data_IF_233313033833
#
_entry.id   IF_233313033833
#
_cell.length_a   1.000
_cell.length_b   1.000
_cell.length_c   1.000
_cell.angle_alpha   90.00
_cell.angle_beta   90.00
_cell.angle_gamma   90.00
#
_symmetry.space_group_name_H-M   'P 1'
#
loop_
_entity.id
_entity.type
_entity.pdbx_description
1 polymer ?
#
# COMPACT_ATOMS: atom_id res chain seq x y z
N UNK A 1 -8.24 34.12 -11.19
CA UNK A 1 -9.67 33.75 -10.31
C UNK A 1 -9.57 32.32 -10.43
N UNK A 2 -9.30 31.22 -9.37
CA UNK A 2 -9.40 31.28 -7.82
C UNK A 2 -7.78 30.90 -7.32
N UNK A 3 -7.40 31.59 -6.32
CA UNK A 3 -6.53 30.91 -5.53
C UNK A 3 -7.00 30.49 -4.67
N UNK A 4 -7.29 29.07 -4.45
CA UNK A 4 -7.72 28.55 -3.57
C UNK A 4 -6.35 28.26 -1.57
N UNK A 5 -6.14 29.66 -0.78
CA UNK A 5 -5.54 29.54 0.02
C UNK A 5 -5.60 28.62 1.17
N UNK A 6 -4.87 27.35 1.23
CA UNK A 6 -5.42 26.88 2.28
C UNK A 6 -4.71 26.72 3.54
N UNK A 7 -5.59 27.52 4.28
CA UNK A 7 -4.99 28.33 6.24
C UNK A 7 -4.44 27.14 6.67
N UNK A 8 -3.37 26.54 6.77
CA UNK A 8 -3.08 26.05 8.27
C UNK A 8 -2.75 26.89 9.09
N UNK A 9 -3.70 27.36 10.19
CA UNK A 9 -3.71 27.93 11.53
C UNK A 9 -3.06 27.83 12.95
N UNK A 10 -1.62 27.68 13.14
CA UNK A 10 -1.18 27.28 14.11
C UNK A 10 -0.08 29.14 14.37
N UNK A 11 -0.90 29.76 15.16
CA UNK A 11 -0.13 31.15 15.54
C UNK A 11 1.06 30.72 16.16
N UNK A 12 1.81 31.96 16.92
CA UNK A 12 2.95 31.83 17.27
C UNK A 12 2.77 32.15 18.75
N UNK A 13 3.22 30.61 19.70
CA UNK A 13 3.51 31.09 21.11
C UNK A 13 4.58 31.91 21.58
N UNK A 14 4.59 33.33 22.33
CA UNK A 14 5.83 33.69 22.66
C UNK A 14 5.80 33.03 24.16
N UNK A 15 7.29 33.18 24.21
CA UNK A 15 8.13 32.72 25.40
C UNK A 15 7.74 33.80 26.51
N UNK A 16 7.02 33.66 27.93
CA UNK A 16 7.14 34.08 28.84
C UNK A 16 7.47 33.36 29.97
N UNK A 17 8.62 33.31 31.09
CA UNK A 17 8.98 32.84 31.91
C UNK A 17 8.29 32.83 33.19
N UNK A 18 7.79 32.62 34.01
CA UNK A 18 7.78 32.57 35.71
C UNK A 18 7.22 31.21 36.11
N UNK A 19 7.53 30.62 37.08
CA UNK A 19 6.93 29.05 37.50
C UNK A 19 5.90 29.06 38.83
N UNK A 20 5.18 28.06 38.41
CA UNK A 20 4.68 26.84 39.41
C UNK A 20 4.59 25.96 39.30
N UNK A 21 5.11 24.90 40.05
CA UNK A 21 5.25 23.45 39.90
C UNK A 21 3.37 23.24 40.51
N UNK A 22 3.30 21.90 40.32
CA UNK A 22 2.28 21.18 40.40
C UNK A 22 0.79 20.70 39.61
N UNK A 23 0.67 21.64 38.67
CA UNK A 23 -0.09 20.87 37.43
C UNK A 23 -0.27 20.16 35.95
N UNK A 24 1.40 20.12 35.66
CA UNK A 24 1.69 19.67 34.69
C UNK A 24 1.38 18.13 34.41
N UNK A 25 1.26 17.45 35.47
CA UNK A 25 1.42 15.61 35.87
C UNK A 25 0.21 15.09 34.72
N UNK A 26 -0.81 15.84 35.38
CA UNK A 26 -2.31 15.30 34.48
C UNK A 26 -2.28 15.68 32.64
N UNK A 27 -2.07 16.60 32.43
CA UNK A 27 -2.26 17.20 31.31
C UNK A 27 -0.95 16.19 30.07
N UNK A 28 0.43 16.31 30.59
CA UNK A 28 1.24 15.22 29.97
C UNK A 28 0.26 13.65 29.62
N UNK A 29 0.13 13.21 30.84
CA UNK A 29 -0.86 11.79 30.74
C UNK A 29 -1.92 11.66 29.86
N UNK A 30 -2.84 12.72 29.68
CA UNK A 30 -4.09 13.19 28.95
C UNK A 30 -3.37 13.07 27.38
N UNK A 31 -2.24 14.23 27.34
CA UNK A 31 -1.67 13.80 25.99
C UNK A 31 -0.94 12.63 25.49
N UNK A 32 -0.46 12.19 26.63
CA UNK A 32 -0.01 10.58 26.29
C UNK A 32 -1.09 9.43 25.66
N UNK A 33 -2.11 9.73 26.39
CA UNK A 33 -3.13 8.46 25.88
C UNK A 33 -3.99 9.04 24.49
N UNK A 34 -3.79 9.95 24.28
CA UNK A 34 -4.31 10.52 22.71
C UNK A 34 -3.43 10.02 22.00
N UNK A 35 -1.97 10.25 22.11
CA UNK A 35 -0.78 9.53 21.12
C UNK A 35 -1.07 7.69 21.35
N UNK A 36 -2.52 7.18 22.24
CA UNK A 36 -3.01 5.50 21.73
C UNK A 36 -3.23 5.36 20.56
N UNK A 37 -4.12 6.26 20.03
CA UNK A 37 -5.16 6.38 19.36
C UNK A 37 -4.55 6.03 17.53
N UNK A 38 -3.52 6.63 17.28
CA UNK A 38 -2.59 6.39 16.16
C UNK A 38 -1.19 6.10 16.20
N UNK A 39 -1.26 4.84 15.17
CA UNK A 39 -0.39 4.38 14.66
C UNK A 39 0.59 5.05 14.51
N UNK A 40 1.76 5.24 15.20
CA UNK A 40 3.58 5.87 14.69
C UNK A 40 3.58 6.26 13.67
N UNK A 41 3.43 4.75 12.58
CA UNK A 41 3.38 4.58 11.40
C UNK A 41 2.63 5.84 10.61
N UNK A 42 1.73 5.90 11.06
CA UNK A 42 0.51 6.90 10.09
C UNK A 42 0.87 8.23 10.61
N UNK A 43 1.26 8.50 11.65
CA UNK A 43 2.10 9.71 12.18
C UNK A 43 3.09 10.33 11.63
N UNK A 44 4.06 9.26 11.29
CA UNK A 44 5.44 10.03 10.41
C UNK A 44 4.66 10.31 8.98
N UNK A 45 4.22 8.94 8.00
CA UNK A 45 3.94 9.36 7.06
C UNK A 45 2.76 10.22 6.78
N UNK A 46 2.13 11.03 7.62
CA UNK A 46 1.35 12.18 7.44
C UNK A 46 2.31 13.45 7.31
N UNK A 47 3.17 13.56 8.48
CA UNK A 47 4.25 14.58 9.23
C UNK A 47 5.42 14.53 7.62
N UNK A 48 6.02 13.56 6.72
CA UNK A 48 6.15 13.31 5.89
C UNK A 48 5.55 14.14 4.72
N UNK A 49 4.57 13.24 4.37
CA UNK A 49 3.50 14.40 3.49
C UNK A 49 3.47 15.79 3.50
N UNK A 50 2.80 16.15 4.85
CA UNK A 50 2.90 17.70 4.94
C UNK A 50 4.15 18.08 4.62
N UNK A 51 5.45 17.73 5.55
CA UNK A 51 6.22 18.76 4.85
C UNK A 51 6.85 18.39 3.57
N UNK A 52 6.71 17.59 2.67
CA UNK A 52 7.02 17.90 1.13
C UNK A 52 5.70 18.91 0.36
N UNK A 53 4.68 18.89 0.69
CA UNK A 53 3.41 19.62 0.45
C UNK A 53 3.76 21.00 0.80
N UNK A 54 3.83 21.49 1.41
CA UNK A 54 3.97 22.78 2.08
C UNK A 54 5.37 23.43 1.44
N UNK A 55 6.87 23.00 1.16
CA UNK A 55 7.44 23.53 0.33
C UNK A 55 7.92 22.68 -1.22
N UNK A 56 7.63 21.97 -1.38
CA UNK A 56 8.09 21.57 -2.73
C UNK A 56 6.65 20.83 -3.47
N UNK A 57 5.64 21.89 -2.67
CA UNK A 57 4.29 21.05 -3.61
C UNK A 57 3.91 21.32 -5.57
N UNK A 58 5.26 22.21 -6.39
CA UNK A 58 5.63 22.43 -7.77
C UNK A 58 6.37 21.16 -8.49
N UNK A 59 6.64 20.08 -7.42
CA UNK A 59 7.19 18.87 -7.85
C UNK A 59 6.00 17.66 -8.40
N UNK A 60 4.89 18.18 -8.27
CA UNK A 60 3.51 17.50 -7.86
C UNK A 60 2.58 17.87 -9.07
N UNK A 61 1.64 16.93 -9.67
CA UNK A 61 1.20 17.44 -10.97
C UNK A 61 -0.61 17.08 -10.15
N UNK A 62 -1.60 17.91 -10.93
CA UNK A 62 -2.81 18.18 -10.19
C UNK A 62 -3.32 16.85 -9.73
N UNK A 63 -3.12 15.85 -10.63
CA UNK A 63 -3.99 14.37 -9.91
C UNK A 63 -3.18 13.60 -8.88
N UNK A 64 -1.51 14.27 -9.17
CA UNK A 64 -0.45 13.48 -7.76
C UNK A 64 -1.10 14.26 -6.77
N UNK A 65 -1.68 15.79 -6.20
CA UNK A 65 -2.15 16.56 -5.79
C UNK A 65 -3.53 15.84 -5.18
N UNK A 66 -4.54 15.53 -6.12
CA UNK A 66 -5.79 14.64 -5.71
C UNK A 66 -5.63 13.37 -4.86
N UNK A 67 -4.37 12.68 -5.16
CA UNK A 67 -4.24 11.48 -4.42
C UNK A 67 -3.71 11.66 -2.68
N UNK A 68 -2.52 12.85 -2.63
CA UNK A 68 -2.04 13.36 -1.68
C UNK A 68 -3.78 13.86 -1.07
N UNK A 69 -4.55 14.35 -1.08
CA UNK A 69 -5.56 14.91 -0.52
C UNK A 69 -6.75 13.96 -0.43
N UNK A 70 -6.75 12.74 -0.98
CA UNK A 70 -7.67 11.80 -0.98
C UNK A 70 -7.20 10.95 0.14
N UNK A 71 -6.17 10.51 0.22
CA UNK A 71 -5.18 10.02 1.48
C UNK A 71 -5.56 10.62 2.68
N UNK A 72 -5.55 12.15 2.52
CA UNK A 72 -5.84 12.69 3.75
C UNK A 72 -7.16 12.60 4.68
N UNK A 73 -8.16 12.35 3.38
CA UNK A 73 -9.70 12.04 3.59
C UNK A 73 -10.85 10.65 4.18
N UNK A 74 -9.48 9.76 3.65
CA UNK A 74 -9.33 8.25 3.93
C UNK A 74 -9.85 8.06 5.64
N UNK A 75 -10.39 7.28 6.30
CA UNK A 75 -11.20 6.32 7.33
C UNK A 75 -9.42 6.09 7.90
N UNK A 76 -9.24 5.93 9.47
CA UNK A 76 -7.69 5.85 9.66
C UNK A 76 -7.73 4.62 9.76
N UNK A 77 -8.30 3.70 9.35
CA UNK A 77 -7.93 2.45 9.43
C UNK A 77 -7.86 1.58 8.09
N UNK A 78 -8.36 2.50 6.55
CA UNK A 78 -7.57 2.72 5.84
C UNK A 78 -6.46 3.34 5.09
N UNK A 79 -6.04 4.21 5.88
CA UNK A 79 -5.05 5.10 6.00
C UNK A 79 -3.76 4.22 6.81
N UNK A 80 -4.06 2.85 7.73
CA UNK A 80 -2.99 2.64 8.61
C UNK A 80 -2.85 1.45 7.27
N UNK A 81 -3.54 0.94 7.04
CA UNK A 81 -3.42 -0.67 6.20
C UNK A 81 -2.88 -0.28 5.28
N UNK A 82 -3.17 1.13 4.64
CA UNK A 82 -2.17 1.51 2.82
C UNK A 82 -0.70 1.99 3.58
N UNK A 83 -0.46 2.30 4.98
CA UNK A 83 1.05 2.80 5.04
C UNK A 83 1.79 1.58 5.17
N UNK A 84 1.03 0.24 6.12
CA UNK A 84 1.38 -0.92 6.23
C UNK A 84 1.62 -1.49 4.99
N UNK A 85 1.16 -1.86 4.24
CA UNK A 85 1.21 -2.01 2.71
C UNK A 85 2.15 -1.54 1.78
N UNK A 86 2.26 -0.22 2.23
CA UNK A 86 3.31 0.26 1.31
C UNK A 86 4.79 0.00 1.97
N UNK A 87 5.51 -0.19 3.24
CA UNK A 87 6.30 -0.43 3.71
C UNK A 87 6.35 -1.89 3.57
N UNK A 88 5.69 -2.78 2.73
CA UNK A 88 6.29 -4.31 2.22
C UNK A 88 6.63 -3.96 0.91
N UNK A 89 6.80 -5.05 -0.03
CA UNK A 89 7.22 -5.04 -0.98
C UNK A 89 6.03 -4.62 -2.00
N UNK A 90 6.75 -4.25 -3.08
CA UNK A 90 6.10 -3.32 -4.13
C UNK A 90 5.70 -4.50 -5.36
N UNK A 91 4.16 -4.07 -5.71
CA UNK A 91 3.33 -4.78 -6.81
C UNK A 91 3.42 -6.00 -5.68
N UNK A 92 3.52 -6.79 -5.01
CA UNK A 92 2.74 -8.25 -4.27
C UNK A 92 1.17 -8.40 -3.48
N UNK A 93 0.51 -9.09 -4.26
CA UNK A 93 -0.72 -9.12 -3.22
C UNK A 93 -1.11 -10.06 -2.01
N UNK A 94 -1.66 -9.31 -1.73
CA UNK A 94 -2.14 -9.95 -0.14
C UNK A 94 -3.27 -10.26 0.32
N UNK A 95 -3.03 -11.50 1.02
CA UNK A 95 -5.22 -12.05 1.36
C UNK A 95 -4.96 -11.10 2.86
N UNK A 96 -6.15 -10.78 3.33
CA UNK A 96 -6.77 -10.20 4.47
C UNK A 96 -6.97 -11.08 5.46
N UNK A 97 -6.84 -12.55 5.03
CA UNK A 97 -7.13 -13.44 6.18
C UNK A 97 -5.67 -13.65 6.88
N UNK A 98 -4.51 -13.49 6.23
CA UNK A 98 -2.90 -13.22 6.24
C UNK A 98 -2.43 -12.06 7.21
N UNK A 99 -3.41 -11.15 7.26
CA UNK A 99 -3.06 -9.80 7.17
C UNK A 99 -3.89 -9.53 8.92
N UNK A 100 -2.56 -9.89 9.88
CA UNK A 100 -3.61 -10.03 11.79
C UNK A 100 -3.15 -8.15 11.37
N UNK A 101 -3.58 -7.40 11.41
CA UNK A 101 -3.17 -5.78 12.30
C UNK A 101 -4.52 -6.00 13.05
N UNK A 102 -3.52 -5.64 14.55
CA UNK A 102 -4.60 -5.41 16.08
C UNK A 102 -5.13 -4.12 16.02
N UNK A 103 -4.70 -3.20 14.78
CA UNK A 103 -5.51 -1.75 15.35
C UNK A 103 -6.22 -1.32 14.21
N UNK A 104 -6.87 -2.63 13.41
CA UNK A 104 -7.95 -2.48 12.53
C UNK A 104 -9.28 -3.06 12.93
N UNK A 105 -10.09 -2.71 13.07
CA UNK A 105 -11.69 -3.35 12.95
C UNK A 105 -11.93 -4.47 12.57
N UNK A 106 -12.28 -3.49 11.03
CA UNK A 106 -12.71 -3.87 9.66
C UNK A 106 -11.60 -3.79 8.65
N UNK A 107 -10.93 -4.88 8.30
CA UNK A 107 -9.52 -4.92 7.62
C UNK A 107 -10.02 -5.02 5.55
N UNK A 108 -12.18 -5.91 5.50
CA UNK A 108 -12.72 -5.69 4.65
C UNK A 108 -12.95 -4.49 4.11
N UNK A 109 -13.80 -3.43 5.06
CA UNK A 109 -14.21 -2.00 5.11
C UNK A 109 -13.01 -1.04 4.62
N UNK A 110 -11.73 -1.28 5.20
CA UNK A 110 -10.53 -0.33 4.80
C UNK A 110 -10.03 -0.90 3.10
N UNK A 111 -10.27 -1.94 2.99
CA UNK A 111 -9.82 -2.10 1.93
C UNK A 111 -10.59 -2.14 0.51
N UNK A 112 -11.93 -1.95 0.87
CA UNK A 112 -12.83 -1.55 -0.17
C UNK A 112 -12.61 -0.11 -0.11
N UNK A 113 -12.17 0.66 0.57
CA UNK A 113 -12.48 2.27 0.77
C UNK A 113 -10.98 2.50 0.17
N UNK A 114 -9.85 1.38 0.24
CA UNK A 114 -8.76 2.01 -0.82
C UNK A 114 -8.99 1.69 -2.20
N UNK A 115 -9.67 0.65 -2.65
CA UNK A 115 -10.84 0.79 -4.09
C UNK A 115 -11.23 1.37 -4.93
N UNK A 116 -11.67 2.70 -3.76
CA UNK A 116 -12.31 3.37 -4.77
C UNK A 116 -11.76 4.53 -5.50
N UNK A 117 -12.59 4.29 -6.54
CA UNK A 117 -11.61 5.24 -7.87
C UNK A 117 -11.84 6.67 -7.10
N UNK A 118 -10.55 8.06 -7.13
CA UNK A 118 -10.53 9.10 -6.77
C UNK A 118 -9.44 9.84 -7.65
N UNK A 119 -10.28 10.83 -8.40
CA UNK A 119 -9.40 11.31 -9.44
C UNK A 119 -10.10 10.74 -11.21
N UNK A 120 -11.06 11.04 -10.96
CA UNK A 120 -11.42 10.87 -12.91
C UNK A 120 -10.84 11.93 -13.47
N UNK A 121 -9.21 11.98 -14.17
CA UNK A 121 -8.92 12.37 -14.66
C UNK A 121 -10.16 11.98 -16.21
N UNK A 122 -10.12 13.16 -17.18
CA UNK A 122 -11.51 12.56 -18.36
C UNK A 122 -10.20 11.78 -19.34
N UNK A 123 -9.32 11.26 -19.15
CA UNK A 123 -8.62 10.66 -20.28
C UNK A 123 -7.92 9.51 -20.11
N UNK A 124 -7.88 9.25 -18.75
CA UNK A 124 -7.05 8.16 -18.25
C UNK A 124 -8.09 7.06 -17.10
N UNK A 125 -8.13 5.98 -16.67
CA UNK A 125 -8.63 5.34 -15.87
C UNK A 125 -8.20 5.92 -14.31
N UNK A 126 -9.12 6.20 -13.45
CA UNK A 126 -9.49 6.91 -12.34
C UNK A 126 -7.95 6.21 -11.50
N UNK A 127 -7.81 6.92 -10.60
CA UNK A 127 -6.51 6.30 -10.06
C UNK A 127 -7.10 6.19 -8.55
N UNK A 128 -6.86 4.98 -8.25
CA UNK A 128 -7.14 3.81 -6.92
C UNK A 128 -5.80 3.63 -6.32
N UNK A 129 -6.24 3.60 -5.38
CA UNK A 129 -4.78 3.09 -4.37
C UNK A 129 -4.50 2.08 -4.01
N UNK A 130 -5.32 0.88 -4.21
CA UNK A 130 -5.30 -0.33 -4.41
C UNK A 130 -6.36 -1.29 -5.57
N UNK A 131 -5.71 -2.09 -5.84
CA UNK A 131 -6.85 -3.47 -6.75
C UNK A 131 -7.02 -4.08 -5.57
N UNK A 132 -8.22 -4.79 -6.22
CA UNK A 132 -9.25 -5.75 -4.98
C UNK A 132 -9.39 -6.78 -6.09
N UNK A 133 -9.91 -7.91 -5.78
CA UNK A 133 -10.85 -9.50 -6.36
C UNK A 133 -11.42 -8.86 -7.40
N UNK A 134 -12.44 -7.78 -7.81
CA UNK A 134 -12.69 -7.64 -9.04
C UNK A 134 -12.13 -6.84 -10.26
N UNK A 135 -10.82 -6.59 -9.80
CA UNK A 135 -9.92 -5.66 -11.08
C UNK A 135 -9.13 -6.85 -11.47
N UNK A 136 -9.33 -8.20 -10.84
CA UNK A 136 -8.03 -9.43 -11.46
C UNK A 136 -9.46 -10.40 -12.50
N UNK A 137 -9.81 -9.55 -13.79
CA UNK A 137 -10.13 -10.37 -14.93
C UNK A 137 -9.72 -11.29 -15.27
N UNK A 138 -8.30 -11.93 -14.92
CA UNK A 138 -7.43 -12.57 -16.88
C UNK A 138 -6.15 -12.95 -15.93
N UNK A 139 -5.62 -13.49 -14.39
CA UNK A 139 -4.93 -13.97 -14.35
C UNK A 139 -4.58 -14.78 -12.82
N UNK A 140 -5.51 -15.97 -13.01
CA UNK A 140 -5.29 -16.95 -11.69
C UNK A 140 -4.32 -17.49 -11.42
N UNK A 141 -3.31 -17.02 -12.20
CA UNK A 141 -1.80 -16.89 -11.84
C UNK A 141 -1.37 -16.76 -10.57
N UNK A 142 -1.43 -15.88 -10.14
CA UNK A 142 -1.12 -14.78 -8.94
C UNK A 142 -1.93 -15.23 -7.67
N UNK A 143 -3.17 -15.50 -7.80
CA UNK A 143 -4.50 -16.55 -7.03
C UNK A 143 -3.32 -17.79 -6.60
N UNK A 144 -3.48 -18.19 -7.47
CA UNK A 144 -2.77 -19.60 -7.19
C UNK A 144 -1.33 -19.18 -6.70
N UNK A 145 -0.52 -18.38 -7.03
CA UNK A 145 0.64 -18.14 -6.39
C UNK A 145 0.62 -17.68 -4.90
N UNK A 146 -0.54 -17.29 -4.74
CA UNK A 146 -0.63 -16.68 -3.44
C UNK A 146 -1.28 -17.48 -2.52
N UNK A 147 -1.70 -18.70 -3.20
CA UNK A 147 -2.28 -20.13 -2.07
C UNK A 147 -0.84 -20.94 -1.65
N UNK A 148 -1.43 -21.55 -0.64
CA UNK A 148 -0.46 -22.29 -0.11
C UNK A 148 -0.46 -24.08 -0.52
N UNK A 149 0.51 -24.63 -0.70
CA UNK A 149 0.78 -25.89 -1.12
C UNK A 149 -0.66 -26.81 -0.79
N UNK A 150 -1.01 -26.68 0.86
CA UNK A 150 -1.77 -27.61 0.80
C UNK A 150 -3.48 -27.10 0.88
N UNK A 151 -3.40 -25.81 0.83
CA UNK A 151 -4.42 -24.86 -0.21
C UNK A 151 -4.95 -25.55 -1.59
N UNK A 152 -3.48 -25.69 -2.17
CA UNK A 152 -3.83 -26.04 -3.47
C UNK A 152 -4.39 -27.76 -3.77
N UNK A 153 -3.41 -28.15 -2.63
CA UNK A 153 -3.60 -29.78 -2.85
C UNK A 153 -5.17 -30.44 -2.30
N UNK A 154 -6.07 -28.97 -1.68
CA UNK A 154 -7.25 -29.34 -1.57
C UNK A 154 -7.93 -28.90 -2.40
N UNK A 155 -7.52 -28.01 -3.14
CA UNK A 155 -8.61 -27.23 -4.64
C UNK A 155 -8.35 -28.66 -5.27
N UNK A 156 -6.91 -29.05 -5.67
CA UNK A 156 -6.77 -30.26 -6.52
C UNK A 156 -7.92 -31.51 -6.44
N UNK A 157 -8.11 -31.49 -5.06
CA UNK A 157 -9.13 -32.88 -4.57
C UNK A 157 -10.10 -32.35 -4.95
N UNK A 158 -10.88 -30.98 -4.61
CA UNK A 158 -12.05 -30.65 -4.57
C UNK A 158 -12.34 -30.71 -6.26
N UNK A 159 -11.54 -30.39 -6.71
CA UNK A 159 -11.87 -30.31 -8.69
C UNK A 159 -11.39 -31.62 -8.83
N UNK A 160 -11.23 -33.22 -8.18
CA UNK A 160 -10.94 -34.20 -9.29
C UNK A 160 -9.59 -34.52 -9.68
N UNK A 161 -8.77 -33.67 -9.50
CA UNK A 161 -7.52 -33.40 -10.19
C UNK A 161 -6.38 -33.95 -9.29
N UNK A 162 -5.41 -34.56 -9.92
CA UNK A 162 -4.40 -35.43 -9.37
C UNK A 162 -3.56 -34.63 -8.19
N UNK A 163 -3.86 -34.86 -7.01
CA UNK A 163 -3.21 -33.60 -6.00
C UNK A 163 -2.11 -34.10 -5.84
N UNK A 164 -1.19 -34.68 -5.92
CA UNK A 164 0.48 -34.87 -5.78
C UNK A 164 1.82 -34.38 -6.67
N UNK A 165 2.35 -33.88 -5.95
CA UNK A 165 3.48 -33.29 -6.91
C UNK A 165 4.20 -32.30 -6.55
N UNK A 166 4.94 -31.41 -6.67
CA UNK A 166 5.86 -30.18 -6.72
C UNK A 166 4.43 -29.08 -7.02
N UNK A 167 5.07 -27.99 -6.01
CA UNK A 167 4.14 -26.77 -6.42
C UNK A 167 3.77 -25.98 -7.78
N UNK A 168 5.16 -26.18 -8.91
CA UNK A 168 4.67 -26.25 -10.19
C UNK A 168 3.84 -26.99 -10.93
N UNK A 169 3.70 -28.05 -10.74
CA UNK A 169 3.10 -29.64 -11.07
C UNK A 169 1.76 -29.54 -10.84
N UNK A 170 1.48 -28.88 -9.98
CA UNK A 170 -0.36 -28.49 -9.30
C UNK A 170 -0.72 -27.16 -9.83
N UNK A 171 0.48 -25.99 -10.09
CA UNK A 171 0.18 -24.90 -10.70
C UNK A 171 -0.32 -25.03 -12.20
N UNK A 172 0.61 -26.30 -12.55
CA UNK A 172 0.11 -26.39 -14.14
C UNK A 172 -0.93 -27.24 -14.48
N UNK A 173 -1.26 -28.37 -13.47
CA UNK A 173 -2.07 -29.04 -13.49
C UNK A 173 -4.15 -28.45 -13.20
N UNK A 174 -3.61 -27.18 -12.48
CA UNK A 174 -5.06 -26.55 -12.09
C UNK A 174 -5.47 -25.67 -13.30
N UNK A 175 -3.89 -25.08 -13.88
CA UNK A 175 -4.65 -24.13 -15.15
C UNK A 175 -4.46 -25.05 -16.45
N UNK A 176 -3.77 -26.13 -16.55
CA UNK A 176 -4.22 -27.28 -17.84
C UNK A 176 -5.94 -26.61 -18.01
N UNK A 177 -5.96 -26.98 -19.56
CA UNK A 177 -7.41 -26.92 -20.07
C UNK A 177 -8.38 -27.80 -19.34
N UNK A 178 -9.53 -27.44 -19.27
CA UNK A 178 -10.87 -28.02 -18.96
C UNK A 178 -10.95 -29.43 -19.55
N UNK A 179 -10.53 -30.36 -19.30
CA UNK A 179 -10.85 -32.05 -19.25
C UNK A 179 -12.04 -32.13 -18.42
N UNK A 180 -13.50 -32.05 -18.59
CA UNK A 180 -14.23 -33.25 -17.80
C UNK A 180 -15.36 -32.27 -17.75
N UNK A 181 -16.58 -32.94 -19.42
CA UNK A 181 -17.47 -32.41 -18.87
C UNK A 181 -18.20 -33.44 -18.63
N UNK A 182 -18.95 -33.41 -17.09
CA UNK A 182 -19.25 -34.50 -16.33
C UNK A 182 -20.68 -34.89 -17.03
N UNK A 183 -21.44 -36.00 -17.19
CA UNK A 183 -22.64 -36.13 -17.61
C UNK A 183 -23.26 -36.51 -16.37
N UNK A 184 -24.53 -35.81 -15.90
CA UNK A 184 -25.30 -35.61 -14.94
C UNK A 184 -26.73 -35.89 -15.72
N UNK A 185 -27.43 -36.82 -14.77
CA UNK A 185 -28.42 -37.21 -15.61
C UNK A 185 -29.27 -37.61 -13.94
N UNK A 186 -30.22 -36.64 -13.91
CA UNK A 186 -31.21 -36.69 -13.13
C UNK A 186 -32.66 -36.95 -13.99
N UNK A 187 -33.85 -37.42 -13.80
CA UNK A 187 -35.42 -37.63 -13.88
C UNK A 187 -35.22 -37.03 -15.22
N UNK A 188 -34.78 -38.05 -16.63
CA UNK A 188 -35.23 -38.17 -17.69
C UNK A 188 -34.46 -37.11 -18.90
N UNK A 189 -33.90 -36.26 -18.10
CA UNK A 189 -33.46 -34.69 -18.59
C UNK A 189 -31.82 -34.64 -18.61
N UNK A 190 -30.94 -35.16 -19.80
CA UNK A 190 -29.97 -34.94 -19.94
C UNK A 190 -29.20 -33.68 -19.87
N UNK A 191 -28.68 -32.86 -19.21
CA UNK A 191 -28.18 -31.41 -18.75
C UNK A 191 -26.61 -31.15 -19.10
N UNK A 192 -25.97 -30.84 -20.15
CA UNK A 192 -24.54 -30.86 -19.65
C UNK A 192 -24.48 -29.36 -18.70
N UNK A 193 -24.09 -29.80 -17.46
CA UNK A 193 -23.90 -28.46 -16.85
C UNK A 193 -22.23 -28.22 -16.98
N UNK A 194 -22.39 -27.29 -17.78
CA UNK A 194 -20.65 -26.23 -18.49
C UNK A 194 -20.47 -24.97 -17.37
N UNK A 195 -20.32 -25.52 -16.75
CA UNK A 195 -20.22 -24.46 -15.96
C UNK A 195 -18.21 -24.54 -15.97
N UNK A 196 -17.84 -23.34 -16.71
CA UNK A 196 -16.54 -24.06 -17.10
C UNK A 196 -15.88 -24.15 -15.85
N UNK A 197 -14.73 -24.85 -15.79
CA UNK A 197 -13.89 -25.61 -14.70
C UNK A 197 -13.14 -23.99 -13.70
N UNK A 198 -13.24 -22.98 -14.99
CA UNK A 198 -12.53 -21.22 -14.01
C UNK A 198 -13.48 -20.97 -13.31
N UNK A 199 -14.79 -20.85 -13.49
CA UNK A 199 -15.76 -20.48 -12.56
C UNK A 199 -15.65 -21.36 -11.32
N UNK A 200 -15.61 -22.69 -11.62
CA UNK A 200 -15.07 -23.39 -10.23
C UNK A 200 -14.45 -23.01 -9.06
N UNK A 201 -13.23 -22.78 -10.41
CA UNK A 201 -11.84 -22.40 -9.56
C UNK A 201 -11.85 -21.10 -8.55
N UNK A 202 -12.41 -20.11 -9.12
CA UNK A 202 -12.23 -19.24 -9.19
C UNK A 202 -13.60 -19.04 -7.60
N UNK A 203 -14.59 -19.87 -7.39
CA UNK A 203 -15.70 -19.78 -6.50
C UNK A 203 -14.95 -20.68 -5.13
N UNK A 204 -14.35 -21.78 -5.18
CA UNK A 204 -13.46 -22.42 -4.15
C UNK A 204 -12.35 -21.68 -3.96
N UNK A 205 -11.70 -20.86 -5.03
CA UNK A 205 -10.86 -19.57 -4.23
C UNK A 205 -11.19 -18.83 -3.19
N UNK A 206 -12.43 -18.32 -3.51
CA UNK A 206 -13.09 -17.15 -3.00
C UNK A 206 -14.05 -17.95 -1.59
N UNK A 207 -13.92 -19.03 -1.72
CA UNK A 207 -14.52 -19.69 -0.21
C UNK A 207 -13.22 -20.25 0.60
N UNK A 208 -11.85 -20.31 -0.06
CA UNK A 208 -10.78 -20.65 0.95
C UNK A 208 -10.01 -19.07 1.27
N UNK A 209 -10.39 -17.83 0.40
CA UNK A 209 -9.65 -16.37 0.54
C UNK A 209 -10.50 -15.78 1.08
N UNK A 210 -10.98 -16.10 2.52
CA UNK A 210 -12.19 -14.94 2.91
C UNK A 210 -11.70 -13.79 3.44
N UNK A 211 -12.47 -12.67 3.23
CA UNK A 211 -11.74 -11.39 3.42
C UNK A 211 -11.41 -10.71 1.68
N UNK A 212 -10.80 -11.46 1.00
CA UNK A 212 -10.50 -10.98 -0.44
C UNK A 212 -9.16 -10.72 -0.21
N UNK A 213 -8.21 -10.74 -1.67
CA UNK A 213 -7.04 -10.06 -1.71
C UNK A 213 -7.01 -8.50 -2.08
N UNK A 214 -5.65 -8.29 -1.77
CA UNK A 214 -5.38 -6.33 -2.31
C UNK A 214 -4.00 -6.36 -2.87
N UNK A 215 -3.94 -5.54 -3.54
CA UNK A 215 -2.70 -5.19 -3.85
C UNK A 215 -2.74 -3.92 -4.20
N UNK A 216 -1.29 -2.79 -3.73
CA UNK A 216 -0.79 -1.48 -4.17
C UNK A 216 -0.64 -1.10 -5.64
N UNK A 217 -1.72 -0.62 -5.95
CA UNK A 217 -1.16 0.25 -7.23
C UNK A 217 -0.08 1.05 -7.57
N UNK A 218 0.64 -0.06 -9.12
CA UNK A 218 1.92 1.04 -9.25
C UNK A 218 2.30 2.24 -9.32
N UNK A 219 0.83 2.83 -9.64
CA UNK A 219 1.70 3.90 -9.47
C UNK A 219 1.29 4.78 -8.74
N UNK A 220 0.21 4.54 -7.58
CA UNK A 220 0.79 5.37 -6.29
C UNK A 220 1.72 4.72 -5.38
N UNK A 221 2.35 3.51 -5.71
CA UNK A 221 3.25 3.02 -4.98
C UNK A 221 4.73 4.12 -5.10
N UNK A 222 4.80 4.40 -6.97
CA UNK A 222 6.01 4.96 -7.27
C UNK A 222 6.25 6.75 -6.61
N UNK A 223 4.86 7.17 -6.65
CA UNK A 223 4.55 8.45 -6.28
C UNK A 223 4.63 8.74 -4.88
N UNK A 224 4.46 7.53 -3.84
CA UNK A 224 4.99 7.42 -2.56
C UNK A 224 6.48 7.22 -2.30
N UNK A 225 7.10 6.45 -3.52
CA UNK A 225 8.29 6.60 -3.09
C UNK A 225 9.43 7.61 -3.95
N UNK A 226 8.43 7.96 -4.56
CA UNK A 226 9.23 9.41 -4.98
C UNK A 226 8.36 11.23 -3.80
N UNK A 227 7.80 10.79 -3.25
CA UNK A 227 7.53 11.24 -2.08
C UNK A 227 8.18 11.51 -0.98
N UNK A 228 9.01 10.15 -0.56
CA UNK A 228 9.96 9.82 0.36
C UNK A 228 11.24 10.41 -0.22
N UNK A 229 11.38 9.85 -1.18
CA UNK A 229 12.98 10.36 -2.13
C UNK A 229 13.12 12.13 -2.07
N UNK A 230 11.75 12.41 -2.19
CA UNK A 230 12.19 14.47 -2.06
C UNK A 230 12.33 14.34 -0.37
N UNK A 231 11.38 13.39 0.43
CA UNK A 231 11.57 14.25 1.45
C UNK A 231 12.84 13.62 2.20
N UNK A 232 13.78 12.41 1.88
CA UNK A 232 15.14 12.53 2.48
C UNK A 232 15.95 13.04 1.99
N UNK A 233 15.88 13.96 0.41
CA UNK A 233 16.84 14.19 -0.64
C UNK A 233 17.67 13.14 -1.66
N UNK A 234 16.89 12.07 -1.50
CA UNK A 234 17.78 10.38 -2.29
C UNK A 234 16.42 9.55 -1.66
N UNK A 235 17.30 8.20 -1.91
CA UNK A 235 16.94 6.86 -1.33
C UNK A 235 16.97 6.80 -0.07
N UNK A 236 15.90 6.12 0.76
CA UNK A 236 16.23 5.81 2.03
C UNK A 236 17.01 4.93 2.31
N UNK A 237 18.47 5.34 2.91
CA UNK A 237 20.03 4.47 2.99
C UNK A 237 19.26 3.20 4.14
N UNK A 238 18.14 3.61 4.97
CA UNK A 238 18.57 2.46 6.13
C UNK A 238 16.88 1.48 5.94
N UNK A 239 16.87 1.19 4.23
CA UNK A 239 15.95 0.39 3.58
C UNK A 239 14.42 0.92 4.01
N UNK A 240 13.03 0.58 4.29
CA UNK A 240 12.06 0.79 3.97
C UNK A 240 11.80 2.69 4.06
N UNK A 241 10.61 3.13 3.44
CA UNK A 241 10.51 5.09 3.65
C UNK A 241 10.22 5.29 4.84
N UNK A 242 10.09 4.32 5.88
CA UNK A 242 9.66 5.02 7.37
C UNK A 242 10.64 4.53 8.50
N UNK A 243 11.61 3.62 8.29
CA UNK A 243 12.52 3.03 9.22
C UNK A 243 13.70 4.03 9.52
N UNK A 244 13.93 4.90 8.99
CA UNK A 244 14.84 6.25 9.33
C UNK A 244 14.03 6.86 10.76
N UNK A 245 12.96 7.51 10.02
CA UNK A 245 12.06 8.02 10.83
C UNK A 245 11.52 7.35 12.29
N UNK A 246 11.13 5.82 12.04
CA UNK A 246 10.68 5.35 13.27
C UNK A 246 11.92 5.09 13.87
N UNK A 247 13.21 4.88 13.39
CA UNK A 247 14.29 4.27 14.55
C UNK A 247 14.76 5.47 15.46
N UNK A 248 14.46 7.08 14.66
CA UNK A 248 14.85 8.25 15.57
C UNK A 248 13.55 8.72 16.53
N UNK A 249 12.54 7.79 15.97
CA UNK A 249 11.39 8.11 16.96
C UNK A 249 11.35 7.32 18.35
N UNK A 250 11.61 5.63 18.01
CA UNK A 250 12.19 5.44 18.82
C UNK A 250 13.39 5.05 20.09
N UNK A 251 14.21 6.20 19.72
CA UNK A 251 14.92 6.82 20.20
C UNK A 251 16.25 5.61 20.16
N UNK A 252 16.19 4.76 19.23
CA UNK A 252 17.02 4.11 18.67
C UNK A 252 18.67 4.58 18.10
N UNK A 253 18.22 5.76 17.58
CA UNK A 253 19.13 6.51 16.72
C UNK A 253 18.94 7.57 17.26
N UNK A 254 19.89 8.50 17.54
CA UNK A 254 19.73 10.06 17.59
C UNK A 254 20.55 10.78 16.82
N UNK A 255 19.47 11.70 16.37
CA UNK A 255 20.23 12.84 15.41
C UNK A 255 20.58 13.57 15.57
N UNK A 256 21.69 14.35 15.73
CA UNK A 256 22.23 15.65 16.01
C UNK A 256 20.98 16.66 15.89
N UNK A 257 20.56 17.67 17.00
CA UNK A 257 19.75 18.82 16.42
C UNK A 257 20.74 19.77 15.88
N UNK A 258 19.97 20.22 14.84
CA UNK A 258 20.91 21.23 13.66
C UNK A 258 19.41 22.16 13.10
N UNK A 259 19.59 23.90 13.58
CA UNK A 259 18.81 24.42 12.23
C UNK A 259 18.85 23.80 10.56
N UNK A 260 17.74 23.95 10.89
CA UNK A 260 17.96 23.40 8.40
C UNK A 260 17.09 24.49 7.97
N UNK A 261 16.99 24.78 7.23
CA UNK A 261 16.05 25.38 6.50
C UNK A 261 15.64 25.02 4.95
N UNK A 262 14.76 24.15 4.66
CA UNK A 262 14.32 23.26 3.60
C UNK A 262 14.09 24.67 1.89
N UNK A 263 14.89 24.64 1.26
CA UNK A 263 14.78 25.35 0.09
C UNK A 263 14.35 24.92 -1.17
N UNK A 264 13.67 25.16 -2.81
CA UNK A 264 13.20 25.10 -3.37
C UNK A 264 14.59 24.24 -4.22
N UNK A 265 15.70 25.09 -3.86
CA UNK A 265 16.35 25.14 -5.28
C UNK A 265 17.14 23.60 -5.62
N UNK A 266 16.87 22.30 -5.31
CA UNK A 266 17.74 21.43 -5.27
C UNK A 266 17.02 20.65 -6.71
N UNK A 267 15.48 20.83 -6.15
CA UNK A 267 15.06 20.53 -7.89
C UNK A 267 14.25 21.73 -8.17
N UNK A 268 14.20 22.89 -9.19
CA UNK A 268 13.61 23.56 -9.66
C UNK A 268 12.48 23.25 -10.07
N UNK A 269 12.41 22.16 -10.84
CA UNK A 269 11.33 21.70 -11.90
C UNK A 269 11.41 19.83 -11.88
N UNK A 270 9.60 19.45 -12.03
CA UNK A 270 9.62 18.43 -12.17
C UNK A 270 10.29 17.17 -12.83
N UNK A 271 10.73 17.74 -14.07
CA UNK A 271 11.87 17.17 -14.91
C UNK A 271 12.58 17.11 -14.71
N UNK A 272 13.85 17.61 -13.53
CA UNK A 272 15.14 17.49 -13.13
C UNK A 272 14.45 16.28 -12.03
N UNK A 273 13.76 16.35 -11.15
CA UNK A 273 13.42 15.48 -10.12
C UNK A 273 12.84 13.92 -10.82
N UNK A 274 12.52 13.87 -11.91
CA UNK A 274 12.32 12.34 -12.52
C UNK A 274 13.55 11.85 -13.90
N UNK A 275 14.41 13.01 -13.91
CA UNK A 275 15.73 12.53 -14.39
C UNK A 275 17.25 11.87 -13.43
N UNK A 276 16.74 12.76 -12.49
CA UNK A 276 17.34 11.73 -11.54
C UNK A 276 17.09 10.76 -10.43
N UNK A 277 15.82 10.51 -10.38
CA UNK A 277 15.31 8.97 -9.84
C UNK A 277 15.68 8.60 -10.97
N UNK A 278 15.75 8.05 -12.67
CA UNK A 278 15.90 7.58 -13.20
C UNK A 278 17.36 7.42 -13.62
N UNK A 279 18.57 8.27 -13.02
CA UNK A 279 19.58 7.78 -12.99
C UNK A 279 20.40 7.58 -11.56
N UNK A 280 19.25 7.75 -10.82
CA UNK A 280 19.96 6.66 -9.24
C UNK A 280 19.10 5.42 -9.57
N UNK A 281 18.41 5.00 -10.24
CA UNK A 281 17.86 3.76 -10.68
C UNK A 281 18.73 3.13 -11.41
N UNK A 282 19.30 3.82 -12.73
CA UNK A 282 20.63 3.16 -13.54
C UNK A 282 21.49 2.60 -12.59
N UNK A 283 22.07 3.83 -11.72
CA UNK A 283 23.37 3.34 -10.82
C UNK A 283 23.28 2.25 -10.33
N UNK A 284 22.25 2.10 -9.36
CA UNK A 284 21.46 0.50 -8.67
C UNK A 284 21.85 -0.57 -9.60
N UNK A 285 20.91 -0.36 -10.88
CA UNK A 285 21.33 -1.49 -11.82
C UNK A 285 22.50 -1.68 -11.98
N UNK A 286 23.18 -0.84 -11.96
CA UNK A 286 24.76 -1.07 -12.92
C UNK A 286 25.38 -2.05 -11.19
N UNK A 287 25.20 -1.04 -10.40
CA UNK A 287 25.79 -1.41 -8.99
C UNK A 287 25.29 -3.26 -8.77
N UNK A 288 24.26 -3.66 -9.31
CA UNK A 288 23.41 -5.13 -9.30
C UNK A 288 24.18 -5.63 -9.74
N UNK A 289 24.88 -5.70 -11.33
CA UNK A 289 25.39 -5.97 -11.92
C UNK A 289 26.77 -6.48 -12.13
N UNK A 290 27.40 -5.57 -11.14
CA UNK A 290 28.80 -5.84 -10.87
C UNK A 290 28.69 -6.39 -9.56
N UNK A 291 28.11 -6.53 -8.49
CA UNK A 291 28.02 -7.26 -7.57
C UNK A 291 27.50 -8.97 -7.81
N UNK A 292 27.27 -8.97 -9.20
CA UNK A 292 26.98 -9.99 -9.29
C UNK A 292 27.84 -11.12 -10.43
N UNK A 293 28.78 -10.15 -10.57
CA UNK A 293 29.74 -10.61 -11.25
C UNK A 293 31.24 -11.16 -10.99
#
# INVERSE_FOLDING_TARGET
>A
MLSSVLFFGKGPVQSAMHGSDAQNVTSDRVLKRRYQQESMYVELFQDMLRAVLEKESHLFTASEHACFSFFFQLHYDARYLFVRLLQRKKGQWYRLDKLEYNDVEDLSSAARALSQPFAASSLLEPYRFSMMDGDIKDNILWRLELLTVDELKLLAKRLGKKSSGTRDTLLKNLTAKPTNAVLFSQQHKLSINMQPTHDRLLSYMADIMHGGCICLDSTVYALMERLAFVYYRGKPVLGSLLTSAVLSRTGKYTFPTYVYMRDSSMFPDRDCLLRYEEATQLVEHMDAFVEAS
#
